data_IF_432165162020
#
_entry.id   IF_432165162020
#
_cell.length_a   1.000
_cell.length_b   1.000
_cell.length_c   1.000
_cell.angle_alpha   90.00
_cell.angle_beta   90.00
_cell.angle_gamma   90.00
#
_symmetry.space_group_name_H-M   'P 1'
#
loop_
_entity.id
_entity.type
_entity.pdbx_description
1 polymer ?
#
# COMPACT_ATOMS: atom_id res chain seq x y z
N UNK A 1 -13.48 -20.06 -2.29
CA UNK A 1 -13.81 -19.30 -1.29
C UNK A 1 -12.05 -18.18 -1.62
N UNK A 2 -12.02 -17.52 -2.03
CA UNK A 2 -10.88 -16.31 -2.61
C UNK A 2 -10.09 -16.57 -2.04
N UNK A 3 -8.66 -16.51 -3.00
CA UNK A 3 -7.32 -16.33 -2.80
C UNK A 3 -7.33 -15.24 -2.80
N UNK A 4 -7.20 -14.36 -1.45
CA UNK A 4 -7.01 -12.71 -1.75
C UNK A 4 -5.63 -12.93 -0.89
N UNK A 5 -4.93 -13.42 -1.28
CA UNK A 5 -3.18 -13.27 -0.51
C UNK A 5 -2.83 -12.75 -1.26
N UNK A 6 -2.46 -10.94 -1.12
CA UNK A 6 -1.32 -9.91 -0.53
C UNK A 6 -0.32 -9.68 -1.81
N UNK A 7 -1.07 -9.47 -3.08
CA UNK A 7 -0.56 -8.94 -3.66
C UNK A 7 1.13 -7.79 -3.07
N UNK A 8 2.01 -8.42 -3.38
CA UNK A 8 3.18 -7.89 -2.45
C UNK A 8 3.56 -7.05 -4.27
N UNK A 9 2.75 -6.10 -4.57
CA UNK A 9 2.26 -5.03 -5.63
C UNK A 9 3.62 -4.09 -5.36
N UNK A 10 4.68 -4.38 -5.45
CA UNK A 10 5.77 -3.11 -6.13
C UNK A 10 5.28 -1.94 -6.34
N UNK A 11 5.52 -0.87 -5.48
CA UNK A 11 4.79 0.74 -5.75
C UNK A 11 4.91 0.77 -7.06
N UNK A 12 3.50 0.25 -7.67
CA UNK A 12 3.53 0.50 -9.38
C UNK A 12 3.71 1.86 -9.56
N UNK A 13 3.74 1.84 -11.41
CA UNK A 13 4.35 3.49 -11.63
C UNK A 13 2.70 3.72 -11.81
N UNK A 14 1.69 3.27 -11.53
CA UNK A 14 0.53 3.09 -11.94
C UNK A 14 -0.08 4.51 -10.17
N UNK A 15 0.28 3.84 -9.30
CA UNK A 15 0.24 4.29 -7.80
C UNK A 15 1.07 5.68 -7.63
N UNK A 16 1.70 6.01 -7.95
CA UNK A 16 2.92 7.31 -7.98
C UNK A 16 1.64 8.04 -9.21
N UNK A 17 1.29 7.56 -10.04
CA UNK A 17 0.41 8.54 -11.21
C UNK A 17 -0.99 8.67 -10.31
N UNK A 18 -1.78 7.84 -9.75
CA UNK A 18 -2.77 8.53 -8.87
C UNK A 18 -1.98 9.03 -7.51
N UNK A 19 -1.35 9.50 -7.04
CA UNK A 19 -1.04 10.31 -6.38
C UNK A 19 -0.73 11.43 -6.73
N UNK A 20 -0.16 12.05 -7.89
CA UNK A 20 0.14 13.00 -8.53
C UNK A 20 -0.96 13.33 -9.26
N UNK A 21 -2.31 12.88 -9.58
CA UNK A 21 -3.51 13.12 -9.91
C UNK A 21 -4.15 13.45 -8.80
N UNK A 22 -4.16 13.23 -7.11
CA UNK A 22 -4.54 13.65 -6.23
C UNK A 22 -3.86 15.06 -6.17
N UNK A 23 -2.40 15.29 -6.01
CA UNK A 23 -2.26 15.94 -6.05
C UNK A 23 -2.58 17.68 -6.56
N UNK A 24 -3.27 17.39 -7.57
CA UNK A 24 -3.58 18.20 -9.10
C UNK A 24 -4.85 18.48 -8.94
N UNK A 25 -5.45 17.84 -8.39
CA UNK A 25 -6.95 18.01 -7.76
C UNK A 25 -7.10 18.87 -6.83
N UNK A 26 -6.25 18.58 -5.94
CA UNK A 26 -5.95 19.17 -4.55
C UNK A 26 -5.79 20.65 -4.91
N UNK A 27 -4.62 20.88 -5.74
CA UNK A 27 -4.36 22.16 -6.23
C UNK A 27 -5.16 23.08 -6.99
N UNK A 28 -6.33 22.53 -7.94
CA UNK A 28 -7.00 22.82 -8.91
C UNK A 28 -8.51 23.52 -7.98
N UNK A 29 -8.36 22.70 -6.74
CA UNK A 29 -10.09 23.04 -6.21
C UNK A 29 -9.44 24.26 -5.21
N UNK A 30 -8.01 24.28 -4.55
CA UNK A 30 -7.68 25.73 -3.91
C UNK A 30 -7.96 26.96 -5.03
N UNK A 31 -7.36 26.45 -6.04
CA UNK A 31 -7.34 27.56 -6.99
C UNK A 31 -8.82 28.18 -7.38
N UNK A 32 -9.81 27.12 -7.73
CA UNK A 32 -11.11 27.53 -7.76
C UNK A 32 -11.93 28.18 -6.27
N UNK A 33 -11.63 27.65 -5.14
CA UNK A 33 -11.75 28.33 -4.35
C UNK A 33 -11.10 29.78 -3.70
N UNK A 34 -9.89 30.13 -4.29
CA UNK A 34 -9.30 31.35 -3.81
C UNK A 34 -10.29 32.59 -5.02
N UNK A 35 -10.74 31.52 -6.26
CA UNK A 35 -10.79 32.59 -7.39
C UNK A 35 -12.59 33.23 -6.96
N UNK A 36 -13.08 32.23 -5.89
CA UNK A 36 -14.76 32.38 -5.66
C UNK A 36 -14.28 33.15 -4.38
N UNK A 37 -13.15 33.74 -3.64
CA UNK A 37 -12.99 34.42 -2.89
C UNK A 37 -13.41 33.64 -1.27
N UNK A 38 -13.70 32.41 -1.15
CA UNK A 38 -14.23 31.51 -0.54
C UNK A 38 -13.15 30.19 0.16
N UNK A 39 -12.02 30.54 0.33
CA UNK A 39 -11.09 29.70 1.02
C UNK A 39 -11.19 29.36 2.45
N UNK A 40 -11.22 29.83 3.11
CA UNK A 40 -11.90 30.43 4.66
C UNK A 40 -13.00 29.19 4.76
N UNK A 41 -14.05 30.09 4.01
CA UNK A 41 -15.58 29.32 4.11
C UNK A 41 -15.40 27.55 4.13
N UNK A 42 -14.19 27.70 2.72
CA UNK A 42 -14.05 25.97 2.75
C UNK A 42 -13.21 25.15 3.85
N UNK A 43 -12.79 25.44 4.65
CA UNK A 43 -11.90 25.40 5.89
C UNK A 43 -11.94 23.64 6.02
N UNK A 44 -13.49 23.44 6.35
CA UNK A 44 -13.50 22.16 6.47
C UNK A 44 -13.13 20.91 5.75
N UNK A 45 -13.33 21.23 4.14
CA UNK A 45 -13.23 21.08 3.26
C UNK A 45 -11.94 20.60 3.04
N UNK A 46 -11.12 21.89 2.65
CA UNK A 46 -9.88 22.00 2.68
C UNK A 46 -8.70 21.11 3.57
N UNK A 47 -8.93 20.98 4.94
CA UNK A 47 -8.85 20.02 5.95
C UNK A 47 -8.87 18.31 5.82
N UNK A 48 -9.95 18.12 5.10
CA UNK A 48 -10.48 16.81 4.66
C UNK A 48 -9.43 16.32 3.61
N UNK A 49 -9.37 17.14 2.88
CA UNK A 49 -8.53 17.13 1.53
C UNK A 49 -7.14 17.41 1.77
N UNK A 50 -6.68 17.81 2.30
CA UNK A 50 -5.39 17.90 3.10
C UNK A 50 -4.55 16.70 3.85
N UNK A 51 -5.58 16.21 4.71
CA UNK A 51 -5.30 14.90 5.40
C UNK A 51 -5.14 13.90 4.55
N UNK A 52 -5.71 13.73 3.50
CA UNK A 52 -5.98 12.66 2.54
C UNK A 52 -4.56 12.51 1.98
N UNK A 53 -4.30 13.78 1.01
CA UNK A 53 -2.99 14.20 0.44
C UNK A 53 -2.04 13.83 1.31
N UNK A 54 -1.76 14.21 3.00
CA UNK A 54 -0.71 14.04 3.69
C UNK A 54 -0.82 12.51 3.74
N UNK A 55 -1.74 11.87 3.99
CA UNK A 55 -1.62 10.12 4.50
C UNK A 55 -1.00 8.96 3.02
N UNK A 56 -1.67 9.88 1.97
CA UNK A 56 -1.21 9.15 0.78
C UNK A 56 -0.04 9.73 0.51
N UNK A 57 0.81 10.57 0.66
CA UNK A 57 2.13 11.45 0.51
C UNK A 57 3.38 10.50 1.70
N UNK A 58 2.79 10.05 2.87
CA UNK A 58 3.62 9.46 3.82
C UNK A 58 3.25 7.85 3.47
N UNK A 59 2.32 7.33 2.90
CA UNK A 59 2.70 6.03 2.23
C UNK A 59 3.24 6.28 1.22
N UNK A 60 3.85 7.10 0.05
CA UNK A 60 4.57 7.01 -0.22
C UNK A 60 6.09 7.09 -0.12
N UNK A 61 6.30 8.21 0.62
CA UNK A 61 8.00 8.32 1.60
C UNK A 61 8.06 6.96 1.85
N UNK A 62 7.24 6.54 2.70
CA UNK A 62 7.60 5.50 3.90
C UNK A 62 8.04 4.11 2.54
N UNK A 63 7.16 3.79 1.16
CA UNK A 63 7.23 2.86 0.23
C UNK A 63 8.52 3.38 -0.05
N UNK A 64 9.14 4.40 -0.53
CA UNK A 64 10.33 4.78 -1.15
C UNK A 64 11.77 4.31 -0.55
N UNK A 65 11.21 4.67 0.70
CA UNK A 65 12.35 4.22 1.63
C UNK A 65 12.52 2.68 2.02
N UNK A 66 11.38 2.09 2.18
CA UNK A 66 11.25 0.34 2.68
C UNK A 66 11.18 -0.92 1.37
N UNK A 67 10.23 -0.18 0.14
CA UNK A 67 9.40 -1.28 -0.58
C UNK A 67 10.97 -1.31 -1.54
N UNK A 68 12.10 -1.23 -1.25
CA UNK A 68 13.48 -1.77 -2.51
C UNK A 68 13.17 -3.19 -2.74
N UNK A 69 13.67 -3.72 -4.31
CA UNK A 69 13.81 -4.71 -4.63
C UNK A 69 13.99 -5.92 -4.27
N UNK A 70 14.86 -5.85 -2.73
CA UNK A 70 15.90 -6.66 -2.42
C UNK A 70 14.87 -6.65 -0.54
N UNK A 71 14.22 -5.58 -0.59
CA UNK A 71 13.33 -6.41 0.58
C UNK A 71 11.51 -7.08 0.31
N UNK A 72 11.34 -6.94 -0.97
CA UNK A 72 10.53 -7.62 -1.87
C UNK A 72 11.24 -8.91 -1.83
N UNK A 73 12.18 -9.32 -2.77
CA UNK A 73 13.34 -10.37 -2.63
C UNK A 73 13.32 -11.07 -1.10
N UNK A 74 13.49 -10.42 -0.02
CA UNK A 74 13.55 -11.09 1.14
C UNK A 74 12.44 -11.73 1.79
N UNK A 75 11.62 -10.92 1.74
CA UNK A 75 9.80 -11.23 1.87
C UNK A 75 9.46 -12.81 1.00
N UNK A 76 9.69 -12.27 0.17
CA UNK A 76 9.39 -13.39 -0.81
C UNK A 76 9.97 -14.86 -0.40
N UNK A 77 11.04 -14.70 0.17
CA UNK A 77 12.42 -16.17 0.65
C UNK A 77 11.65 -16.01 2.03
N UNK A 78 11.40 -15.53 2.72
CA UNK A 78 10.81 -16.20 4.09
C UNK A 78 9.30 -16.40 3.95
N UNK A 79 8.11 -15.97 2.93
CA UNK A 79 7.40 -16.82 2.59
C UNK A 79 7.64 -18.08 1.81
N UNK A 80 8.56 -18.39 1.26
CA UNK A 80 9.04 -19.44 0.82
C UNK A 80 9.10 -20.37 1.56
N UNK A 81 10.18 -20.09 3.02
CA UNK A 81 10.81 -21.33 3.83
C UNK A 81 9.40 -20.92 4.70
N UNK A 82 8.53 -20.15 4.90
CA UNK A 82 7.72 -20.54 5.97
C UNK A 82 6.27 -21.64 5.63
N UNK A 83 6.52 -21.44 4.25
CA UNK A 83 5.52 -22.50 3.04
C UNK A 83 5.80 -23.88 3.38
N UNK A 84 7.02 -24.06 2.94
CA UNK A 84 7.68 -25.53 2.73
C UNK A 84 7.47 -25.94 4.17
N UNK A 85 8.22 -24.81 5.29
CA UNK A 85 8.29 -25.42 6.74
C UNK A 85 6.76 -26.28 6.98
N UNK A 86 5.48 -25.58 6.89
CA UNK A 86 4.14 -25.90 7.00
C UNK A 86 4.04 -27.33 6.39
N UNK A 87 4.94 -27.36 4.71
CA UNK A 87 4.74 -28.81 4.01
C UNK A 87 4.74 -29.81 4.82
N UNK A 88 6.17 -29.64 5.16
CA UNK A 88 7.08 -30.09 5.95
C UNK A 88 6.25 -30.70 7.21
N UNK A 89 6.09 -30.18 7.94
CA UNK A 89 4.98 -30.52 8.88
C UNK A 89 3.51 -31.46 9.08
N UNK A 90 3.02 -30.85 7.75
CA UNK A 90 1.71 -31.98 7.53
C UNK A 90 2.37 -33.13 6.69
N UNK A 91 3.26 -33.69 6.06
CA UNK A 91 4.08 -34.77 5.99
C UNK A 91 4.86 -35.91 6.97
N UNK A 92 4.71 -35.09 8.13
CA UNK A 92 5.35 -35.85 9.23
C UNK A 92 4.46 -36.33 9.86
N UNK A 93 3.25 -36.82 9.35
CA UNK A 93 1.76 -37.33 10.32
C UNK A 93 1.66 -38.41 10.53
N UNK A 94 2.15 -39.03 8.84
CA UNK A 94 1.75 -40.45 8.87
C UNK A 94 2.60 -41.42 8.05
N UNK A 95 3.04 -42.02 9.81
CA UNK A 95 4.24 -43.24 9.72
C UNK A 95 4.36 -43.93 10.80
N UNK A 96 3.28 -43.96 11.63
CA UNK A 96 3.33 -45.03 12.62
C UNK A 96 1.68 -46.31 12.46
N UNK A 97 1.56 -46.83 11.89
CA UNK A 97 1.03 -48.41 12.20
C UNK A 97 1.25 -49.20 11.55
N UNK A 98 1.34 -50.50 12.61
CA UNK A 98 1.23 -51.67 12.20
C UNK A 98 2.28 -52.92 12.02
N UNK A 99 3.13 -53.49 12.84
CA UNK A 99 4.01 -54.54 12.77
C UNK A 99 3.73 -55.30 14.00
#
# INVERSE_FOLDING_TARGET
MTDDRGQDEVYGPERAQRLVSLLRALAERIQELDRANGLLEAAPELQKLLGNARSELFHYEVRLTYDTPEVAESRRIVEDAERRARELEFEGGDGEEEG
#
